data_IF_106135441156
#
_entry.id   IF_106135441156
#
_cell.length_a   1.000
_cell.length_b   1.000
_cell.length_c   1.000
_cell.angle_alpha   90.00
_cell.angle_beta   90.00
_cell.angle_gamma   90.00
#
_symmetry.space_group_name_H-M   'P 1'
#
loop_
_entity.id
_entity.type
_entity.pdbx_description
1 polymer ?
#
# COMPACT_ATOMS: atom_id res chain seq x y z
N UNK A 1 26.11 9.56 8.71
CA UNK A 1 26.19 9.50 7.55
C UNK A 1 25.34 8.50 6.41
N UNK A 2 24.96 7.03 7.20
CA UNK A 2 24.78 6.13 6.87
C UNK A 2 22.80 6.57 6.38
N UNK A 3 22.44 6.95 7.11
CA UNK A 3 20.91 7.30 6.53
C UNK A 3 20.95 8.17 5.50
N UNK A 4 21.59 9.07 5.19
CA UNK A 4 21.64 9.60 4.22
C UNK A 4 22.38 9.14 2.63
N UNK A 5 22.97 8.43 2.98
CA UNK A 5 23.67 7.64 1.88
C UNK A 5 22.51 6.71 1.44
N UNK A 6 21.61 6.19 2.20
CA UNK A 6 20.80 4.66 2.06
C UNK A 6 19.34 5.63 1.15
N UNK A 7 19.24 6.93 2.20
CA UNK A 7 17.73 8.10 1.17
C UNK A 7 17.99 8.28 -0.52
N UNK A 8 19.57 8.59 -0.67
CA UNK A 8 20.01 8.50 -1.97
C UNK A 8 20.24 7.26 -2.64
N UNK A 9 20.39 5.96 -2.11
CA UNK A 9 20.30 4.89 -3.02
C UNK A 9 18.63 4.39 -2.84
N UNK A 10 18.31 4.71 -2.04
CA UNK A 10 16.65 4.17 -2.05
C UNK A 10 15.54 5.28 -3.47
N UNK A 11 16.37 6.31 -3.93
CA UNK A 11 16.27 7.71 -4.45
C UNK A 11 16.52 6.96 -5.81
N UNK A 12 17.69 6.52 -5.73
CA UNK A 12 18.08 6.02 -7.25
C UNK A 12 17.65 4.92 -7.52
N UNK A 13 17.63 3.84 -6.78
CA UNK A 13 17.42 2.58 -7.31
C UNK A 13 15.55 2.75 -7.67
N UNK A 14 14.93 3.78 -7.12
CA UNK A 14 13.27 4.13 -7.49
C UNK A 14 13.38 4.20 -8.74
N UNK A 15 14.25 5.52 -9.18
CA UNK A 15 14.59 6.21 -10.42
C UNK A 15 14.73 5.26 -11.31
N UNK A 16 15.84 4.28 -10.78
CA UNK A 16 16.02 3.59 -11.76
C UNK A 16 15.24 2.10 -12.53
N UNK A 17 14.55 1.74 -11.50
CA UNK A 17 13.26 0.83 -11.49
C UNK A 17 11.85 1.54 -12.50
N UNK A 18 11.84 3.05 -12.24
CA UNK A 18 10.91 3.57 -12.65
C UNK A 18 10.95 3.68 -14.03
N UNK A 19 12.35 4.38 -14.35
CA UNK A 19 12.81 4.46 -15.65
C UNK A 19 13.20 3.07 -17.01
N UNK A 20 13.44 1.75 -16.03
CA UNK A 20 13.41 0.63 -16.72
C UNK A 20 11.66 0.29 -16.98
N UNK A 21 10.74 0.66 -16.38
CA UNK A 21 9.49 0.35 -16.83
C UNK A 21 8.92 0.99 -17.39
N UNK A 22 9.56 2.61 -17.56
CA UNK A 22 9.10 3.45 -18.89
C UNK A 22 9.31 2.74 -20.02
N UNK A 23 10.80 2.46 -20.09
CA UNK A 23 11.67 1.72 -21.13
C UNK A 23 10.97 0.43 -21.57
N UNK A 24 10.78 -0.59 -20.61
CA UNK A 24 9.83 -1.79 -20.93
C UNK A 24 8.06 -1.52 -21.72
N UNK A 25 7.70 -0.35 -21.41
CA UNK A 25 6.44 -0.32 -21.74
C UNK A 25 6.37 0.39 -23.16
N UNK A 26 7.32 1.15 -23.08
CA UNK A 26 7.48 1.58 -24.50
C UNK A 26 8.01 0.84 -25.90
N UNK A 27 7.82 -0.54 -25.77
CA UNK A 27 7.61 -1.31 -26.61
C UNK A 27 6.35 -2.12 -26.83
N UNK A 28 5.05 -1.44 -26.42
CA UNK A 28 3.53 -2.08 -26.43
C UNK A 28 3.20 -1.74 -25.32
N UNK A 29 2.20 -2.51 -25.40
CA UNK A 29 0.77 -2.68 -23.92
C UNK A 29 1.63 -3.19 -23.01
N UNK A 30 1.78 -3.29 -21.73
CA UNK A 30 1.83 -3.67 -20.71
C UNK A 30 1.35 -5.45 -21.07
N UNK A 31 2.38 -5.70 -21.11
CA UNK A 31 2.19 -7.49 -20.86
C UNK A 31 2.26 -8.35 -19.54
N UNK A 32 1.38 -9.08 -19.50
CA UNK A 32 1.07 -10.05 -18.52
C UNK A 32 2.83 -10.46 -17.78
N UNK A 33 3.93 -10.51 -18.45
CA UNK A 33 4.99 -10.17 -18.35
C UNK A 33 5.63 -9.09 -17.51
N UNK A 34 5.59 -8.11 -17.79
CA UNK A 34 5.40 -6.45 -17.13
C UNK A 34 5.09 -6.86 -15.48
N UNK A 35 3.76 -6.90 -15.77
CA UNK A 35 2.48 -6.71 -14.79
C UNK A 35 3.28 -8.06 -13.36
N UNK A 36 4.01 -9.34 -14.00
CA UNK A 36 4.13 -10.75 -13.34
C UNK A 36 5.47 -9.98 -12.57
N UNK A 37 6.27 -8.95 -12.88
CA UNK A 37 7.33 -8.84 -12.60
C UNK A 37 7.25 -7.62 -11.49
N UNK A 38 6.27 -6.53 -11.71
CA UNK A 38 5.72 -5.42 -10.96
C UNK A 38 5.23 -6.12 -9.40
N UNK A 39 4.33 -7.25 -9.94
CA UNK A 39 3.80 -7.57 -8.64
C UNK A 39 4.53 -8.59 -7.61
N UNK A 40 5.46 -9.37 -8.61
CA UNK A 40 6.75 -10.47 -7.51
C UNK A 40 7.27 -9.05 -6.85
N UNK A 41 8.43 -8.15 -7.56
CA UNK A 41 8.43 -6.80 -6.84
C UNK A 41 7.97 -6.83 -5.58
N UNK A 42 6.68 -6.20 -5.58
CA UNK A 42 5.78 -5.91 -4.73
C UNK A 42 5.66 -6.58 -3.24
N UNK A 43 5.28 -7.95 -3.88
CA UNK A 43 5.46 -8.65 -2.85
C UNK A 43 6.59 -8.87 -2.36
N UNK A 44 7.72 -8.87 -2.68
CA UNK A 44 9.14 -9.19 -2.18
C UNK A 44 9.12 -7.82 -1.10
N UNK A 45 9.02 -6.45 -1.78
CA UNK A 45 9.17 -5.40 -0.70
C UNK A 45 8.03 -5.57 0.36
N UNK A 46 6.86 -5.95 0.22
CA UNK A 46 6.03 -5.99 1.17
C UNK A 46 6.52 -6.64 2.28
N UNK A 47 6.94 -8.14 1.76
CA UNK A 47 7.67 -9.26 2.88
C UNK A 47 8.74 -9.02 3.73
N UNK A 48 9.87 -8.12 2.57
CA UNK A 48 11.02 -7.38 3.33
C UNK A 48 10.31 -6.28 4.37
N UNK A 49 9.39 -5.68 4.31
CA UNK A 49 8.47 -4.42 4.83
C UNK A 49 7.96 -5.11 6.41
N UNK A 50 7.46 -6.55 6.66
CA UNK A 50 6.41 -6.79 7.74
C UNK A 50 7.41 -7.56 7.93
N UNK A 51 8.32 -8.42 7.53
CA UNK A 51 9.30 -9.37 8.14
C UNK A 51 10.46 -9.55 8.05
N UNK A 52 10.96 -8.14 9.04
CA UNK A 52 11.96 -7.55 9.67
C UNK A 52 13.28 -8.94 9.89
N UNK A 53 14.64 -8.08 9.14
CA UNK A 53 15.57 -9.77 9.08
C UNK A 53 15.77 -9.80 10.43
N UNK A 54 15.16 -11.27 10.79
CA UNK A 54 15.77 -12.29 11.94
C UNK A 54 16.95 -11.70 12.76
N UNK A 55 18.27 -10.49 12.44
CA UNK A 55 19.49 -10.67 12.17
C UNK A 55 19.72 -9.25 12.95
N UNK A 56 20.05 -8.59 14.03
CA UNK A 56 20.42 -7.65 14.33
C UNK A 56 19.51 -7.14 14.77
N UNK A 57 19.58 -6.86 16.54
CA UNK A 57 18.35 -6.36 17.02
C UNK A 57 18.30 -4.37 17.27
N UNK A 58 19.69 -4.01 16.66
CA UNK A 58 19.79 -2.69 16.96
C UNK A 58 19.80 -2.10 15.48
N UNK A 59 19.71 -2.70 14.61
CA UNK A 59 18.94 -1.47 13.49
C UNK A 59 18.46 -1.85 12.72
N UNK A 60 17.28 -2.70 13.38
CA UNK A 60 16.21 -3.35 12.92
C UNK A 60 14.62 -2.83 12.55
N UNK A 61 14.33 -1.35 13.37
CA UNK A 61 13.55 -0.30 12.78
C UNK A 61 13.72 0.49 11.28
N UNK A 62 14.73 1.03 11.21
CA UNK A 62 15.10 1.63 10.29
C UNK A 62 14.58 0.96 8.72
N UNK A 63 15.07 -0.33 8.51
CA UNK A 63 15.09 -0.97 7.41
C UNK A 63 14.08 -1.11 6.99
N UNK A 64 12.64 -1.52 8.07
CA UNK A 64 11.35 -1.66 7.35
C UNK A 64 10.67 0.00 7.03
N UNK A 65 11.09 0.90 7.85
CA UNK A 65 10.98 2.14 7.23
C UNK A 65 11.54 2.58 6.04
N UNK A 66 12.45 2.31 5.74
CA UNK A 66 13.59 2.35 4.67
C UNK A 66 12.50 1.48 2.88
N UNK A 67 12.35 0.44 3.32
CA UNK A 67 11.02 -0.43 2.50
C UNK A 67 10.24 0.48 1.86
N UNK A 68 9.42 0.59 3.28
CA UNK A 68 8.19 1.76 3.16
C UNK A 68 8.44 3.15 2.04
N UNK A 69 9.30 3.07 2.50
CA UNK A 69 10.00 4.49 1.88
C UNK A 69 10.05 4.66 0.28
N UNK A 70 10.84 3.37 -0.07
CA UNK A 70 11.17 2.59 -1.37
C UNK A 70 9.96 2.47 -2.29
N UNK A 71 9.01 2.05 -1.06
CA UNK A 71 7.46 1.59 -1.97
C UNK A 71 6.86 2.66 -2.41
N UNK A 72 6.70 3.55 -1.10
CA UNK A 72 5.69 4.93 -1.53
C UNK A 72 6.51 5.58 -2.60
N UNK A 73 7.81 5.63 -3.03
CA UNK A 73 8.39 6.31 -3.85
C UNK A 73 8.03 5.50 -5.45
N UNK A 74 8.24 4.47 -5.56
CA UNK A 74 7.83 3.55 -6.59
C UNK A 74 6.11 3.71 -6.81
N UNK A 75 5.63 4.04 -5.76
CA UNK A 75 4.13 4.40 -6.25
C UNK A 75 4.04 5.69 -6.83
N UNK A 76 4.98 6.65 -6.76
CA UNK A 76 4.48 7.76 -7.13
C UNK A 76 4.11 7.83 -8.94
N UNK A 77 4.38 6.35 -9.35
CA UNK A 77 3.74 6.42 -10.41
C UNK A 77 2.37 5.27 -10.12
N UNK A 78 1.49 6.02 -11.06
CA UNK A 78 -0.22 5.07 -11.27
C UNK A 78 -0.01 3.69 -11.03
N UNK A 79 0.61 3.50 -12.32
CA UNK A 79 0.46 2.01 -12.16
C UNK A 79 1.02 0.63 -11.01
N UNK A 80 2.00 1.30 -10.83
CA UNK A 80 2.39 0.63 -9.39
C UNK A 80 1.80 1.13 -8.16
N UNK A 81 1.67 2.54 -7.97
CA UNK A 81 0.83 2.64 -6.75
C UNK A 81 -0.81 2.15 -6.59
N UNK A 82 -1.06 2.12 -7.81
CA UNK A 82 -2.73 1.80 -7.42
C UNK A 82 -2.60 -0.37 -6.82
N UNK A 83 -1.89 -1.23 -8.02
CA UNK A 83 -0.99 -2.61 -7.30
C UNK A 83 -0.74 -2.02 -5.81
N UNK A 84 0.02 -1.26 -5.31
CA UNK A 84 0.75 -1.57 -3.80
C UNK A 84 -0.67 -1.02 -2.50
N UNK A 85 -1.92 0.02 -3.11
CA UNK A 85 -2.47 -0.13 -2.30
C UNK A 85 -3.57 -1.04 -2.17
N UNK A 86 -3.75 -1.70 -3.51
CA UNK A 86 -4.55 -3.55 -3.37
C UNK A 86 -3.99 -4.55 -2.60
N UNK A 87 -2.79 -4.73 -2.89
CA UNK A 87 -1.96 -5.39 -2.50
C UNK A 87 -1.73 -5.28 -0.76
N UNK A 88 -1.31 -4.30 -0.40
CA UNK A 88 -1.33 -4.07 0.73
C UNK A 88 -2.69 -3.84 1.56
N UNK A 89 -3.43 -3.94 0.86
CA UNK A 89 -4.96 -3.84 2.04
C UNK A 89 -5.34 -5.01 1.76
N UNK A 90 -5.30 -5.73 0.74
CA UNK A 90 -5.80 -7.54 1.09
C UNK A 90 -4.56 -8.00 2.19
N UNK A 91 -3.21 -7.80 2.51
CA UNK A 91 -2.87 -8.20 3.53
C UNK A 91 -2.90 -7.64 4.74
N UNK A 92 -3.58 -6.71 5.20
CA UNK A 92 -3.77 -6.22 6.08
C UNK A 92 -5.27 -6.84 6.68
N UNK A 93 -6.21 -7.40 5.36
CA UNK A 93 -7.21 -7.96 6.01
C UNK A 93 -7.01 -9.50 6.23
N UNK A 94 -5.71 -10.35 6.39
CA UNK A 94 -5.75 -11.20 6.43
C UNK A 94 -4.77 -10.92 7.89
N UNK A 95 -3.63 -10.05 8.07
CA UNK A 95 -2.85 -9.58 8.99
C UNK A 95 -4.16 -9.64 10.24
N UNK A 96 -4.89 -8.75 10.28
CA UNK A 96 -6.38 -8.69 10.75
C UNK A 96 -6.80 -10.01 11.40
N UNK A 97 -7.24 -11.06 10.35
CA UNK A 97 -7.70 -12.27 10.82
C UNK A 97 -6.59 -13.19 11.53
N UNK A 98 -5.15 -13.12 11.55
CA UNK A 98 -4.60 -13.70 11.89
C UNK A 98 -4.03 -13.23 13.44
N UNK A 99 -4.31 -12.02 13.22
CA UNK A 99 -4.07 -11.34 14.89
C UNK A 99 -5.14 -11.76 15.57
N UNK A 100 -6.48 -11.41 14.83
CA UNK A 100 -7.54 -12.01 15.71
C UNK A 100 -7.76 -13.36 16.69
N UNK A 101 -6.99 -14.60 15.78
CA UNK A 101 -6.60 -15.60 16.57
C UNK A 101 -5.33 -15.94 17.32
N UNK A 102 -4.35 -15.12 17.18
CA UNK A 102 -2.80 -15.14 17.71
C UNK A 102 -3.16 -14.42 19.30
N UNK A 103 -1.97 -15.81 19.63
CA UNK A 103 -1.62 -15.39 21.02
C UNK A 103 -0.78 -14.40 21.09
N UNK A 104 -1.27 -13.49 22.44
CA UNK A 104 -0.26 -12.42 22.91
C UNK A 104 0.80 -12.66 23.21
N UNK A 105 1.08 -13.61 23.46
CA UNK A 105 2.38 -13.98 24.05
C UNK A 105 3.66 -14.70 23.16
N UNK A 106 3.00 -14.99 21.87
CA UNK A 106 3.70 -15.41 20.51
C UNK A 106 4.75 -14.62 20.19
N UNK A 107 5.86 -14.71 19.85
CA UNK A 107 7.00 -13.77 19.44
C UNK A 107 6.66 -13.14 18.23
N UNK A 108 5.51 -13.85 17.35
CA UNK A 108 5.08 -12.42 15.83
C UNK A 108 3.83 -11.98 16.55
N UNK A 109 3.40 -12.42 17.52
CA UNK A 109 2.58 -11.24 17.31
C UNK A 109 2.66 -9.62 17.65
N UNK A 110 3.76 -8.89 18.64
CA UNK A 110 4.49 -7.71 18.54
C UNK A 110 4.71 -7.34 16.68
N UNK A 111 5.29 -7.95 16.10
CA UNK A 111 5.96 -8.06 14.87
C UNK A 111 4.48 -7.77 13.76
N UNK A 112 3.58 -8.53 13.70
CA UNK A 112 2.01 -8.24 12.94
C UNK A 112 1.69 -6.73 13.53
N UNK A 113 1.85 -6.31 14.92
CA UNK A 113 1.18 -5.18 14.80
C UNK A 113 2.16 -3.94 14.04
N UNK A 114 3.57 -4.19 14.21
CA UNK A 114 4.37 -3.10 13.82
C UNK A 114 3.76 -3.31 12.59
N UNK A 115 3.89 -4.23 11.59
CA UNK A 115 3.31 -4.33 10.29
C UNK A 115 2.10 -3.98 9.99
N UNK A 116 1.10 -4.21 10.68
CA UNK A 116 -0.08 -3.56 10.42
C UNK A 116 0.28 -2.32 10.02
N UNK A 117 0.36 -1.42 11.57
CA UNK A 117 0.72 0.28 11.46
C UNK A 117 1.80 0.54 9.94
N UNK A 118 2.74 -0.12 9.87
CA UNK A 118 3.41 -0.09 8.30
C UNK A 118 2.71 0.47 7.15
N UNK A 119 1.97 -0.74 7.21
CA UNK A 119 0.97 -0.75 6.21
C UNK A 119 -0.11 0.20 5.86
N UNK A 120 -0.79 0.77 6.90
CA UNK A 120 -1.67 1.95 6.40
C UNK A 120 -1.16 2.97 6.72
N UNK A 121 0.18 3.16 7.25
CA UNK A 121 0.96 4.59 6.94
C UNK A 121 1.41 4.53 5.07
N UNK A 122 1.56 3.19 4.77
CA UNK A 122 1.96 3.15 3.46
C UNK A 122 0.87 3.44 2.74
N UNK A 123 -0.67 3.42 2.68
CA UNK A 123 -1.53 3.48 1.56
C UNK A 123 -1.94 5.10 2.40
N UNK A 124 -2.14 5.44 3.29
CA UNK A 124 -2.49 6.88 3.76
C UNK A 124 -1.43 7.54 2.58
N UNK A 125 0.03 7.73 2.37
CA UNK A 125 1.23 8.62 1.50
C UNK A 125 0.83 8.09 0.45
N UNK A 126 0.38 7.26 -0.15
CA UNK A 126 0.06 7.09 -1.39
C UNK A 126 -1.12 7.76 -1.96
N UNK A 127 -2.42 7.21 -1.14
CA UNK A 127 -3.62 8.29 -0.91
C UNK A 127 -3.16 9.67 -1.29
N UNK A 128 -2.82 10.24 0.07
CA UNK A 128 -2.47 11.79 -0.10
C UNK A 128 -1.50 12.27 -0.63
N UNK A 129 -0.42 11.83 -1.31
CA UNK A 129 0.32 12.58 -2.17
C UNK A 129 0.38 12.75 -3.44
N UNK A 130 -0.44 11.07 -3.84
CA UNK A 130 -0.01 11.04 -5.36
C UNK A 130 -1.61 10.77 -5.67
N UNK A 131 -2.76 10.01 -5.38
CA UNK A 131 -4.14 9.87 -6.21
C UNK A 131 -4.41 11.06 -6.88
N UNK A 132 -4.45 12.62 -6.54
CA UNK A 132 -5.25 13.37 -7.29
C UNK A 132 -4.07 13.60 -8.27
N UNK A 133 -2.64 13.32 -8.14
CA UNK A 133 -1.74 13.72 -9.31
C UNK A 133 -1.90 12.52 -10.43
N UNK A 134 -2.18 11.12 -9.69
CA UNK A 134 -2.45 9.77 -10.34
C UNK A 134 -4.01 10.13 -12.06
N UNK A 135 -4.98 10.92 -11.28
CA UNK A 135 -6.03 10.74 -11.80
C UNK A 135 -6.20 11.73 -13.35
N UNK A 136 -4.91 12.45 -13.19
CA UNK A 136 -4.42 13.34 -14.62
C UNK A 136 -3.87 12.59 -15.56
N UNK A 137 -2.73 11.68 -15.23
CA UNK A 137 -2.59 10.46 -15.92
C UNK A 137 -3.16 10.00 -16.91
N UNK A 138 -2.60 9.01 -18.34
CA UNK A 138 -3.43 7.92 -19.13
C UNK A 138 -3.31 6.94 -18.73
N UNK A 139 -2.44 6.86 -17.77
CA UNK A 139 -1.79 5.26 -17.42
C UNK A 139 -2.80 4.74 -15.98
N UNK A 140 -3.79 5.18 -15.50
CA UNK A 140 -4.62 5.37 -14.43
C UNK A 140 -5.78 4.57 -14.90
N UNK A 141 -5.69 3.25 -14.12
CA UNK A 141 -6.38 2.01 -14.55
C UNK A 141 -7.45 2.29 -13.46
N UNK A 142 -8.85 2.92 -14.04
CA UNK A 142 -10.32 3.31 -13.57
C UNK A 142 -10.76 1.58 -13.36
N UNK A 143 -10.48 0.45 -14.01
CA UNK A 143 -10.94 -0.57 -13.60
C UNK A 143 -10.49 -0.94 -12.36
N UNK A 144 -8.99 -1.35 -12.19
CA UNK A 144 -8.11 -1.38 -10.73
C UNK A 144 -8.39 -0.19 -9.52
N UNK A 145 -8.94 1.17 -9.96
CA UNK A 145 -9.57 1.90 -8.81
C UNK A 145 -10.40 0.94 -8.30
N UNK A 146 -11.66 0.59 -8.94
CA UNK A 146 -12.70 0.08 -7.85
C UNK A 146 -12.47 -0.82 -7.37
N UNK A 147 -11.30 -1.78 -7.69
CA UNK A 147 -10.82 -3.35 -6.78
C UNK A 147 -10.06 -2.89 -5.57
N UNK A 148 -9.62 -1.48 -6.20
CA UNK A 148 -8.22 -1.57 -4.53
C UNK A 148 -9.41 -0.52 -3.49
N UNK A 149 -10.08 0.33 -3.77
CA UNK A 149 -10.93 1.21 -3.08
C UNK A 149 -11.57 -0.23 -2.45
N UNK A 150 -13.02 -0.69 -2.80
CA UNK A 150 -12.82 -2.27 -1.88
C UNK A 150 -12.66 -2.52 -1.50
N UNK A 151 -11.44 -2.97 -1.77
CA UNK A 151 -10.06 -3.69 -0.66
C UNK A 151 -9.41 -2.77 0.45
N UNK A 152 -9.74 -1.79 -0.24
CA UNK A 152 -9.26 -0.51 1.07
C UNK A 152 -10.31 -0.65 2.16
N UNK A 153 -11.75 -0.84 2.03
CA UNK A 153 -12.93 -0.48 2.75
C UNK A 153 -13.00 -1.96 3.99
N UNK A 154 -13.11 -3.08 2.84
CA UNK A 154 -12.04 -4.58 3.22
C UNK A 154 -11.76 -4.73 4.37
N UNK A 155 -10.60 -4.00 4.10
CA UNK A 155 -9.13 -3.63 5.29
C UNK A 155 -9.76 -3.28 6.10
N UNK A 156 -10.60 -1.96 6.18
CA UNK A 156 -11.01 -0.93 7.31
C UNK A 156 -12.06 -2.17 7.89
N UNK A 157 -12.97 -2.91 7.90
CA UNK A 157 -14.03 -4.08 8.14
C UNK A 157 -13.13 -4.91 8.69
N UNK A 158 -12.27 -5.75 8.62
CA UNK A 158 -11.07 -6.75 8.96
C UNK A 158 -10.42 -6.18 10.19
N UNK A 159 -10.44 -4.95 10.35
CA UNK A 159 -9.51 -4.01 11.30
C UNK A 159 -10.88 -3.85 12.43
N UNK A 160 -11.87 -3.58 12.52
CA UNK A 160 -13.21 -3.49 13.10
C UNK A 160 -13.33 -4.49 14.53
N UNK A 161 -12.90 -5.73 13.81
CA UNK A 161 -13.42 -6.90 14.74
C UNK A 161 -11.81 -7.30 15.89
N UNK A 162 -10.90 -5.86 15.47
CA UNK A 162 -9.95 -5.85 16.20
C UNK A 162 -10.09 -4.74 16.98
N UNK A 163 -11.23 -3.86 17.47
CA UNK A 163 -11.17 -2.61 17.72
C UNK A 163 -11.06 -3.00 19.61
N UNK A 164 -11.64 -4.12 19.99
CA UNK A 164 -11.81 -4.24 21.20
C UNK A 164 -9.96 -5.00 21.77
N UNK A 165 -9.07 -5.06 20.97
CA UNK A 165 -7.59 -5.82 21.33
C UNK A 165 -6.55 -4.55 21.36
N UNK A 166 -6.91 -3.45 19.64
CA UNK A 166 -6.27 -2.22 19.65
C UNK A 166 -6.79 -1.64 18.98
N UNK A 167 -7.84 -0.45 19.06
CA UNK A 167 -8.53 0.62 18.60
C UNK A 167 -8.12 1.56 17.54
N UNK A 168 -6.33 1.16 18.03
CA UNK A 168 -5.83 2.52 17.17
C UNK A 168 -5.83 2.07 15.61
N UNK A 169 -5.35 0.77 15.54
CA UNK A 169 -6.20 0.66 14.14
C UNK A 169 -7.21 1.30 12.84
N UNK A 170 -8.35 1.17 13.73
CA UNK A 170 -9.56 2.05 13.31
C UNK A 170 -9.70 3.93 12.93
N UNK A 171 -8.80 4.13 14.41
CA UNK A 171 -8.18 5.14 13.59
C UNK A 171 -7.51 5.93 12.73
N UNK A 172 -6.90 4.95 12.47
CA UNK A 172 -5.36 5.19 11.61
C UNK A 172 -6.42 5.02 9.75
N UNK A 173 -7.08 4.01 10.15
CA UNK A 173 -7.78 3.23 9.21
C UNK A 173 -9.09 4.32 8.74
N UNK A 174 -9.66 4.61 9.69
CA UNK A 174 -10.95 5.79 9.52
C UNK A 174 -9.96 7.08 8.86
N UNK A 175 -8.90 7.59 9.28
CA UNK A 175 -8.52 9.01 8.53
C UNK A 175 -8.12 8.45 7.41
N UNK A 176 -7.58 7.35 7.27
CA UNK A 176 -7.31 7.12 5.33
C UNK A 176 -8.41 6.83 4.83
N UNK A 177 -9.67 6.13 5.14
CA UNK A 177 -11.10 5.87 4.59
C UNK A 177 -11.26 7.65 4.34
N UNK A 178 -11.45 8.42 5.21
CA UNK A 178 -11.89 9.79 5.43
C UNK A 178 -11.02 10.37 4.45
N UNK A 179 -10.34 10.19 3.87
CA UNK A 179 -9.05 11.10 3.24
C UNK A 179 -9.26 10.71 1.93
N UNK A 180 -9.70 9.28 1.42
CA UNK A 180 -9.85 8.28 0.15
C UNK A 180 -11.32 9.14 -0.62
N UNK A 181 -12.43 9.31 0.59
CA UNK A 181 -13.26 9.62 0.04
C UNK A 181 -13.85 10.77 0.09
N UNK A 182 -13.15 11.83 0.76
CA UNK A 182 -12.65 12.66 -0.09
C UNK A 182 -12.26 13.27 -0.98
N UNK A 183 -11.31 12.56 -1.45
CA UNK A 183 -10.80 12.61 -2.91
C UNK A 183 -11.74 11.64 -3.84
N UNK A 184 -12.50 10.99 -3.57
CA UNK A 184 -13.35 10.05 -4.54
C UNK A 184 -14.36 11.20 -4.90
N UNK A 185 -15.13 12.06 -3.82
CA UNK A 185 -16.01 12.86 -3.78
C UNK A 185 -15.77 13.95 -4.98
N UNK A 186 -14.39 13.78 -5.51
CA UNK A 186 -13.97 14.72 -6.52
C UNK A 186 -14.38 14.72 -8.07
N UNK A 187 -14.12 15.46 -8.65
CA UNK A 187 -13.76 15.32 -9.93
C UNK A 187 -11.88 15.23 -10.08
N UNK A 188 -11.95 13.85 -10.84
CA UNK A 188 -12.31 13.54 -12.19
C UNK A 188 -12.84 11.87 -11.67
N UNK A 189 -12.87 11.83 -10.02
CA UNK A 189 -13.32 10.35 -9.58
C UNK A 189 -14.32 9.98 -9.81
N UNK A 190 -15.25 11.03 -9.77
CA UNK A 190 -17.01 10.88 -9.45
C UNK A 190 -17.61 9.75 -11.47
N UNK A 191 -16.57 10.42 -12.21
CA UNK A 191 -17.03 9.77 -13.50
C UNK A 191 -15.99 8.49 -13.48
N UNK A 192 -15.09 8.08 -12.78
CA UNK A 192 -14.48 7.08 -12.96
C UNK A 192 -15.14 5.60 -12.12
N UNK A 193 -15.64 6.09 -11.13
CA UNK A 193 -16.28 5.04 -10.51
C UNK A 193 -17.41 4.73 -11.18
N UNK A 194 -18.09 3.30 -10.69
CA UNK A 194 -19.60 2.76 -11.19
C UNK A 194 -20.09 3.35 -10.28
N UNK A 195 -21.43 4.32 -10.49
CA UNK A 195 -22.32 4.39 -9.34
C UNK A 195 -22.68 2.76 -8.19
N UNK A 196 -22.56 1.79 -8.88
CA UNK A 196 -23.10 0.60 -8.00
C UNK A 196 -21.72 0.36 -6.99
N UNK A 197 -20.34 0.93 -7.04
CA UNK A 197 -19.30 0.48 -6.39
C UNK A 197 -19.28 1.53 -5.15
N UNK A 198 -20.30 2.64 -5.47
CA UNK A 198 -20.23 3.64 -4.26
C UNK A 198 -21.64 3.16 -3.69
N UNK A 199 -22.41 3.05 -3.87
CA UNK A 199 -23.65 2.29 -3.28
C UNK A 199 -23.22 1.02 -2.49
N UNK A 200 -22.33 -0.09 -2.50
CA UNK A 200 -21.92 -0.77 -2.06
C UNK A 200 -20.73 -0.51 -0.80
N UNK A 201 -20.16 0.72 -1.04
CA UNK A 201 -19.50 1.40 -0.08
C UNK A 201 -20.15 1.93 1.15
N UNK A 202 -20.79 2.64 1.11
CA UNK A 202 -22.29 3.12 1.54
C UNK A 202 -23.40 2.99 2.04
N UNK A 203 -23.23 2.13 1.21
CA UNK A 203 -25.28 0.96 1.30
C UNK A 203 -24.97 -0.02 2.44
#
# INVERSE_FOLDING_TARGET
AEEGNFKNWSHQAADFILAALKDLSLGGKIDETIESIVNSLIMRLMRRMCNGSQRDEFVHNNFQFYVQHLMRKLGSDPYIGQRVIFSVSQRISIAAESLLFMDPFDNAFPEMHISIYMMIQLIEFLISDYLLSWSARRDFDSKLLEDWVISVFHARKGLELLESRNAVYMLYMDRVVGELTRLLGRDPFLQMLKPDTLDRLFG
#
